data_IF_300205825949
#
_entry.id   IF_300205825949
#
_cell.length_a   1.000
_cell.length_b   1.000
_cell.length_c   1.000
_cell.angle_alpha   90.00
_cell.angle_beta   90.00
_cell.angle_gamma   90.00
#
_symmetry.space_group_name_H-M   'P 1'
#
loop_
_entity.id
_entity.type
_entity.pdbx_description
1 polymer ?
#
# COMPACT_ATOMS: atom_id res chain seq x y z
N UNK A 1 30.76 15.18 22.16
CA UNK A 1 29.41 16.35 21.53
C UNK A 1 28.77 15.43 20.40
N UNK A 2 27.50 15.33 20.28
CA UNK A 2 26.61 14.38 19.68
C UNK A 2 26.38 15.96 18.61
N UNK A 3 26.87 16.13 17.20
CA UNK A 3 27.23 16.36 16.67
C UNK A 3 25.45 16.91 15.91
N UNK A 4 24.86 17.86 16.14
CA UNK A 4 23.47 18.21 15.57
C UNK A 4 23.34 17.82 14.16
N UNK A 5 24.46 18.29 13.61
CA UNK A 5 24.39 18.20 11.95
C UNK A 5 24.39 16.44 11.52
N UNK A 6 25.29 15.60 12.37
CA UNK A 6 25.08 14.71 11.82
C UNK A 6 24.25 13.79 12.24
N UNK A 7 22.41 13.59 12.92
CA UNK A 7 21.77 13.89 13.63
C UNK A 7 20.65 14.54 12.69
N UNK A 8 20.77 15.65 12.06
CA UNK A 8 20.00 16.05 11.24
C UNK A 8 20.04 15.57 9.63
N UNK A 9 21.31 15.06 9.46
CA UNK A 9 22.18 14.78 8.28
C UNK A 9 20.86 13.43 8.42
N UNK A 10 21.07 12.41 8.84
CA UNK A 10 21.16 10.74 9.43
C UNK A 10 19.40 10.59 9.43
N UNK A 11 18.56 12.03 9.66
CA UNK A 11 17.22 11.91 9.82
C UNK A 11 16.11 12.37 8.68
N UNK A 12 16.88 13.02 7.65
CA UNK A 12 17.26 13.73 6.38
C UNK A 12 17.01 12.73 5.75
N UNK A 13 18.38 12.23 5.14
CA UNK A 13 18.18 11.09 4.11
C UNK A 13 17.81 10.28 4.86
N UNK A 14 17.08 9.44 5.58
CA UNK A 14 16.31 7.81 6.24
C UNK A 14 14.94 8.86 5.49
N UNK A 15 14.35 9.95 6.19
CA UNK A 15 13.28 10.53 5.49
C UNK A 15 13.10 10.66 4.05
N UNK A 16 13.60 10.96 3.28
CA UNK A 16 13.94 10.84 1.89
C UNK A 16 13.91 9.52 1.37
N UNK A 17 14.29 8.49 1.68
CA UNK A 17 14.54 7.09 2.05
C UNK A 17 13.10 6.30 2.06
N UNK A 18 12.73 6.17 3.44
CA UNK A 18 11.44 6.15 3.86
C UNK A 18 10.19 6.48 2.84
N UNK A 19 10.31 7.82 2.69
CA UNK A 19 9.44 7.95 1.04
C UNK A 19 9.31 7.53 -0.03
N UNK A 20 10.29 6.74 -0.36
CA UNK A 20 10.42 6.59 -1.32
C UNK A 20 10.22 5.44 -1.63
N UNK A 21 10.56 4.17 -0.61
CA UNK A 21 10.47 3.04 -0.03
C UNK A 21 8.90 3.09 0.46
N UNK A 22 8.20 3.36 0.95
CA UNK A 22 6.58 3.59 0.99
C UNK A 22 6.23 4.08 0.48
N UNK A 23 6.44 5.03 -0.58
CA UNK A 23 5.78 4.84 -1.91
C UNK A 23 5.92 3.73 -2.70
N UNK A 24 6.61 3.35 -3.26
CA UNK A 24 7.16 1.24 -4.25
C UNK A 24 6.27 0.66 -3.24
N UNK A 25 6.75 0.41 -2.16
CA UNK A 25 5.52 -0.49 -0.94
C UNK A 25 4.20 -0.39 -1.07
N UNK A 26 3.22 0.50 -1.15
CA UNK A 26 2.03 0.65 -1.52
C UNK A 26 1.74 0.20 -2.85
N UNK A 27 2.15 0.71 -4.37
CA UNK A 27 2.15 -0.03 -5.42
C UNK A 27 1.90 -1.83 -5.95
N UNK A 28 3.16 -2.29 -4.31
CA UNK A 28 3.15 -3.67 -4.70
C UNK A 28 1.91 -4.21 -3.27
N UNK A 29 2.03 -3.68 -2.92
CA UNK A 29 0.47 -4.01 -1.89
C UNK A 29 -0.73 -4.01 -2.22
N UNK A 30 -1.22 -2.88 -3.68
CA UNK A 30 -2.13 -2.48 -4.41
C UNK A 30 -2.08 -4.49 -5.43
N UNK A 31 -1.08 -4.57 -6.01
CA UNK A 31 -1.26 -5.80 -6.70
C UNK A 31 -1.77 -7.09 -6.22
N UNK A 32 -1.07 -7.11 -4.82
CA UNK A 32 -1.27 -8.50 -4.41
C UNK A 32 -2.42 -8.42 -3.69
N UNK A 33 -2.84 -7.45 -2.99
CA UNK A 33 -4.83 -7.05 -2.74
C UNK A 33 -5.73 -7.30 -3.88
N UNK A 34 -5.44 -6.94 -5.07
CA UNK A 34 -6.30 -7.06 -6.40
C UNK A 34 -6.59 -8.91 -6.93
N UNK A 35 -5.42 -8.98 -6.67
CA UNK A 35 -4.80 -10.89 -6.98
C UNK A 35 -5.37 -11.45 -6.02
N UNK A 36 -5.71 -11.53 -4.67
CA UNK A 36 -6.08 -11.58 -3.53
C UNK A 36 -7.79 -11.74 -3.52
N UNK A 37 -8.08 -9.99 -4.00
CA UNK A 37 -9.51 -10.35 -4.28
C UNK A 37 -10.19 -10.86 -5.18
N UNK A 38 -9.58 -11.21 -6.66
CA UNK A 38 -10.05 -11.79 -7.86
C UNK A 38 -9.60 -13.68 -7.36
N UNK A 39 -8.88 -14.09 -6.83
CA UNK A 39 -8.88 -15.22 -6.08
C UNK A 39 -9.74 -15.79 -5.31
N UNK A 40 -10.40 -14.80 -4.44
CA UNK A 40 -11.44 -15.35 -3.85
C UNK A 40 -13.43 -15.09 -4.35
N UNK A 41 -13.07 -14.13 -5.41
CA UNK A 41 -14.45 -13.99 -6.59
C UNK A 41 -14.14 -15.35 -7.39
N UNK A 42 -13.00 -16.05 -7.97
CA UNK A 42 -12.93 -17.16 -8.21
C UNK A 42 -13.39 -18.21 -7.85
N UNK A 43 -13.05 -18.36 -6.13
CA UNK A 43 -13.35 -19.13 -5.17
C UNK A 43 -14.95 -19.20 -4.84
N UNK A 44 -15.48 -18.22 -4.84
CA UNK A 44 -17.10 -17.83 -4.89
C UNK A 44 -18.14 -18.67 -5.88
N UNK A 45 -17.72 -18.20 -7.36
CA UNK A 45 -17.86 -18.88 -8.34
C UNK A 45 -18.25 -20.56 -8.24
N UNK A 46 -17.13 -20.97 -7.94
CA UNK A 46 -16.60 -22.86 -7.43
C UNK A 46 -17.43 -23.35 -6.84
N UNK A 47 -17.90 -22.60 -5.77
CA UNK A 47 -18.77 -22.94 -4.41
C UNK A 47 -20.24 -22.70 -5.20
N UNK A 48 -20.42 -21.82 -5.65
CA UNK A 48 -21.92 -21.57 -6.25
C UNK A 48 -22.14 -22.74 -7.12
N UNK A 49 -21.31 -23.36 -7.93
CA UNK A 49 -21.58 -24.57 -9.08
C UNK A 49 -21.39 -26.01 -8.56
N UNK A 50 -21.36 -25.77 -7.24
CA UNK A 50 -20.93 -27.35 -6.71
C UNK A 50 -20.17 -28.07 -6.92
N UNK A 51 -19.45 -27.44 -7.66
CA UNK A 51 -18.04 -28.59 -7.79
C UNK A 51 -16.75 -28.62 -6.85
N UNK A 52 -17.21 -27.93 -5.81
CA UNK A 52 -16.22 -27.88 -5.05
C UNK A 52 -16.60 -27.95 -2.98
N UNK A 53 -16.70 -28.53 -2.26
CA UNK A 53 -16.75 -28.34 -1.02
C UNK A 53 -15.51 -27.57 -0.12
N UNK A 54 -15.99 -26.60 -0.33
CA UNK A 54 -14.53 -25.37 0.31
C UNK A 54 -15.01 -25.41 1.63
N UNK A 55 -14.22 -25.83 2.39
CA UNK A 55 -14.62 -25.85 3.89
C UNK A 55 -13.59 -24.57 4.45
N UNK A 56 -14.74 -23.42 4.82
CA UNK A 56 -14.44 -21.99 5.00
C UNK A 56 -13.70 -21.93 6.72
N UNK A 57 -13.74 -22.73 7.82
CA UNK A 57 -13.45 -22.50 8.91
C UNK A 57 -12.05 -22.99 8.72
N UNK A 58 -11.22 -23.48 8.03
CA UNK A 58 -10.25 -24.10 7.29
C UNK A 58 -9.16 -22.95 6.41
N UNK A 59 -9.98 -22.14 5.85
CA UNK A 59 -9.65 -20.85 4.61
C UNK A 59 -9.74 -19.84 5.70
N UNK A 60 -10.34 -19.48 6.82
CA UNK A 60 -10.37 -18.38 7.75
C UNK A 60 -9.02 -18.51 8.69
N UNK A 61 -9.10 -19.74 9.07
CA UNK A 61 -8.13 -20.37 9.94
C UNK A 61 -6.33 -20.12 9.33
N UNK A 62 -6.10 -20.57 7.97
CA UNK A 62 -4.96 -20.07 7.30
C UNK A 62 -4.83 -18.41 6.57
N UNK A 63 -5.91 -17.83 6.37
CA UNK A 63 -5.77 -16.34 6.75
C UNK A 63 -5.13 -15.32 7.97
N UNK A 64 -6.05 -16.01 8.96
CA UNK A 64 -5.75 -15.93 10.58
C UNK A 64 -4.00 -16.23 10.35
N UNK A 65 -3.60 -17.31 10.36
CA UNK A 65 -1.88 -17.99 10.30
C UNK A 65 -1.33 -16.64 9.66
N UNK A 66 -1.83 -16.74 8.35
CA UNK A 66 -1.19 -15.59 7.44
C UNK A 66 -0.84 -14.05 7.79
N UNK A 67 -2.25 -13.81 8.26
CA UNK A 67 -2.40 -12.25 9.22
C UNK A 67 -1.19 -12.53 10.55
N UNK A 68 -1.32 -13.08 11.36
CA UNK A 68 -0.18 -13.38 12.55
C UNK A 68 0.82 -13.20 12.00
N UNK A 69 1.46 -14.84 10.87
CA UNK A 69 2.90 -14.26 10.74
C UNK A 69 3.38 -12.72 10.09
N UNK A 70 2.35 -12.45 9.60
CA UNK A 70 2.91 -10.71 8.66
C UNK A 70 2.85 -9.78 9.78
N UNK A 71 1.86 -9.73 10.72
CA UNK A 71 2.08 -9.12 12.36
C UNK A 71 3.53 -9.07 12.94
N UNK A 72 3.83 -10.33 12.86
CA UNK A 72 4.94 -10.74 13.93
C UNK A 72 6.45 -10.53 13.22
N UNK A 73 6.68 -10.93 11.85
CA UNK A 73 7.09 -10.33 10.84
C UNK A 73 7.53 -9.09 10.85
N UNK A 74 6.29 -8.28 10.51
CA UNK A 74 6.47 -6.80 10.72
C UNK A 74 7.03 -6.49 11.97
N UNK A 75 6.29 -6.31 13.37
CA UNK A 75 6.89 -6.83 14.52
C UNK A 75 8.52 -6.87 14.82
N UNK A 76 8.98 -7.43 14.18
CA UNK A 76 10.41 -8.14 14.53
C UNK A 76 10.98 -7.39 13.61
N UNK A 77 10.66 -6.86 12.41
CA UNK A 77 11.14 -6.38 11.22
C UNK A 77 11.47 -4.58 11.61
N UNK A 78 10.41 -3.78 12.96
CA UNK A 78 10.47 -3.27 13.54
C UNK A 78 11.65 -3.06 14.72
N UNK A 79 11.14 -3.96 15.64
CA UNK A 79 12.49 -4.21 16.39
C UNK A 79 13.81 -4.25 16.13
N UNK A 80 14.36 -5.05 15.44
CA UNK A 80 15.81 -5.01 14.64
C UNK A 80 16.01 -4.16 13.73
N UNK A 81 14.90 -3.43 13.36
CA UNK A 81 15.49 -2.02 12.75
C UNK A 81 15.44 -0.69 13.73
N UNK A 82 14.66 -0.66 15.09
CA UNK A 82 14.79 0.22 15.98
C UNK A 82 15.43 0.49 17.16
N UNK A 83 16.79 0.20 16.96
CA UNK A 83 18.36 -0.17 17.65
C UNK A 83 18.16 1.48 17.88
N UNK A 84 17.29 2.62 18.31
CA UNK A 84 17.59 4.24 18.76
C UNK A 84 18.18 5.23 17.33
N UNK A 85 18.46 4.89 16.41
CA UNK A 85 19.57 5.15 15.43
C UNK A 85 18.52 6.78 14.94
N UNK A 86 18.90 7.63 15.05
CA UNK A 86 18.50 9.05 14.24
C UNK A 86 18.24 8.63 12.61
N UNK A 87 18.60 7.50 11.96
CA UNK A 87 18.40 7.14 10.69
C UNK A 87 17.22 6.78 10.89
N UNK A 88 16.55 6.33 11.57
CA UNK A 88 15.56 5.06 11.61
C UNK A 88 14.23 6.14 11.71
N UNK A 89 14.42 6.83 12.85
CA UNK A 89 13.30 7.77 13.31
C UNK A 89 13.35 8.95 11.97
N UNK A 90 14.04 9.38 11.15
CA UNK A 90 13.74 9.51 9.69
C UNK A 90 13.06 8.99 8.69
N UNK A 91 13.90 7.56 8.65
CA UNK A 91 13.02 6.54 7.77
C UNK A 91 11.36 6.13 8.29
N UNK A 92 11.24 5.88 9.01
CA UNK A 92 10.01 5.99 9.75
C UNK A 92 8.81 6.95 9.11
N UNK A 93 9.45 8.19 9.71
CA UNK A 93 8.38 9.33 9.29
C UNK A 93 8.78 9.63 7.92
N UNK A 94 9.43 9.27 7.25
CA UNK A 94 9.19 9.29 5.63
C UNK A 94 8.45 7.86 5.33
N UNK A 95 8.95 6.76 5.57
CA UNK A 95 7.83 5.36 5.32
C UNK A 95 6.09 6.06 5.54
N UNK A 96 6.48 6.65 6.58
CA UNK A 96 4.80 6.84 7.57
C UNK A 96 4.06 7.66 6.26
N UNK A 97 4.94 8.95 6.03
CA UNK A 97 4.85 10.38 5.18
C UNK A 97 4.30 9.56 3.93
N UNK A 98 5.39 8.56 3.23
CA UNK A 98 5.28 8.08 1.73
C UNK A 98 3.69 7.24 1.74
N UNK A 99 3.73 6.56 2.83
CA UNK A 99 2.87 5.74 3.00
C UNK A 99 1.31 6.46 2.76
N UNK A 100 0.79 7.55 3.84
CA UNK A 100 -0.30 8.15 4.24
C UNK A 100 -0.08 9.80 2.94
N UNK A 101 0.66 10.10 2.69
CA UNK A 101 0.52 11.27 2.19
C UNK A 101 0.06 11.13 0.43
N UNK A 102 0.40 9.56 0.24
CA UNK A 102 -0.25 8.98 -1.42
C UNK A 102 -1.94 8.61 -1.18
N UNK A 103 -2.82 9.10 -0.16
CA UNK A 103 -3.96 9.25 -0.20
C UNK A 103 -4.72 9.87 -0.99
N UNK A 104 -3.93 10.63 -2.02
CA UNK A 104 -4.16 11.33 -3.41
C UNK A 104 -4.29 10.23 -4.43
N UNK A 105 -5.57 10.25 -4.26
CA UNK A 105 -6.67 9.49 -5.60
C UNK A 105 -6.47 9.92 -6.68
N UNK A 106 -5.01 9.52 -7.47
CA UNK A 106 -4.98 9.70 -8.72
C UNK A 106 -5.75 8.34 -9.89
N UNK A 107 -6.89 7.57 -9.17
CA UNK A 107 -7.98 7.26 -9.78
C UNK A 107 -8.82 8.05 -10.11
N UNK A 108 -9.57 8.85 -9.30
CA UNK A 108 -10.39 9.71 -9.55
C UNK A 108 -10.19 11.35 -10.54
N UNK A 109 -8.57 11.52 -11.05
CA UNK A 109 -8.23 11.90 -12.08
C UNK A 109 -8.64 11.36 -13.46
N UNK A 110 -9.86 11.43 -13.50
CA UNK A 110 -10.70 10.82 -15.22
C UNK A 110 -9.94 11.78 -15.76
N UNK A 111 -10.15 12.10 -17.07
CA UNK A 111 -9.77 13.38 -17.56
C UNK A 111 -11.11 13.95 -18.13
N UNK A 112 -11.78 14.39 -17.25
CA UNK A 112 -12.52 15.27 -17.27
C UNK A 112 -12.20 16.81 -18.06
N UNK A 113 -11.45 16.53 -18.52
CA UNK A 113 -10.47 17.98 -19.53
C UNK A 113 -10.92 17.61 -21.15
N UNK A 114 -10.59 16.39 -21.56
CA UNK A 114 -11.20 15.82 -22.51
C UNK A 114 -13.15 16.14 -22.82
N UNK A 115 -13.91 15.76 -22.55
CA UNK A 115 -15.50 15.75 -22.70
C UNK A 115 -15.67 17.22 -22.88
N UNK A 116 -15.46 17.89 -22.29
CA UNK A 116 -15.65 19.52 -22.35
C UNK A 116 -15.63 20.04 -23.75
N UNK A 117 -14.44 19.88 -24.42
CA UNK A 117 -14.09 20.17 -25.92
C UNK A 117 -14.99 18.90 -26.81
N UNK A 118 -16.07 17.86 -26.64
CA UNK A 118 -16.66 17.29 -27.17
C UNK A 118 -18.13 17.98 -27.49
N UNK A 119 -18.27 18.49 -26.15
CA UNK A 119 -19.70 18.78 -26.23
C UNK A 119 -20.09 20.28 -26.76
N UNK A 120 -18.81 21.38 -26.75
CA UNK A 120 -19.08 22.67 -27.68
C UNK A 120 -18.85 22.07 -28.85
N UNK A 121 -18.68 21.28 -29.59
CA UNK A 121 -18.72 20.73 -31.16
C UNK A 121 -20.02 20.21 -31.43
N UNK A 122 -20.91 19.80 -30.53
CA UNK A 122 -21.81 18.98 -30.91
C UNK A 122 -23.22 20.71 -30.87
N UNK A 123 -22.72 21.70 -30.44
CA UNK A 123 -23.86 23.01 -29.85
C UNK A 123 -23.54 23.64 -31.21
N UNK A 124 -22.55 23.76 -31.65
CA UNK A 124 -22.10 24.62 -32.76
C UNK A 124 -22.70 24.19 -34.22
N UNK A 125 -23.35 22.70 -34.11
CA UNK A 125 -23.57 21.71 -35.26
C UNK A 125 -25.06 21.58 -35.62
N UNK A 126 -25.80 21.99 -34.71
CA UNK A 126 -27.51 22.22 -35.44
C UNK A 126 -28.06 23.62 -35.56
#
# INVERSE_FOLDING_TARGET
>A
MVDLASILMGVGAGALLGFVVGFALRKILGIIMFAIGVFVMGLIILVHNGVATVNFDALQRLLADLFLWGLKTGNQAIDNVFSGTPFTMGLLAGLGLGLFRSGGLKFLELPMRKVRRVLRIAEEGE
#
